data_IF_010267220379
#
_entry.id   IF_010267220379
#
_cell.length_a   1.000
_cell.length_b   1.000
_cell.length_c   1.000
_cell.angle_alpha   90.00
_cell.angle_beta   90.00
_cell.angle_gamma   90.00
#
_symmetry.space_group_name_H-M   'P 1'
#
loop_
_entity.id
_entity.type
_entity.pdbx_description
1 polymer ?
#
# COMPACT_ATOMS: atom_id res chain seq x y z
N UNK A 1 -17.19 19.65 -2.43
CA UNK A 1 -16.52 19.68 -1.45
C UNK A 1 -17.64 19.96 -0.49
N UNK A 2 -17.61 19.72 1.26
CA UNK A 2 -18.19 20.25 2.40
C UNK A 2 -18.69 19.11 3.03
N UNK A 3 -18.13 18.00 2.91
CA UNK A 3 -18.20 16.38 4.26
C UNK A 3 -17.51 15.88 4.42
N UNK A 4 -17.36 16.33 6.77
CA UNK A 4 -16.30 15.88 7.00
C UNK A 4 -16.71 14.47 8.03
N UNK A 5 -16.74 13.15 8.24
CA UNK A 5 -17.08 12.26 8.86
C UNK A 5 -15.56 12.29 10.15
N UNK A 6 -15.69 12.05 11.03
CA UNK A 6 -14.17 11.93 12.00
C UNK A 6 -14.91 10.67 13.12
N UNK A 7 -14.44 9.66 12.96
CA UNK A 7 -14.49 8.58 14.11
C UNK A 7 -13.52 8.29 14.77
N UNK A 8 -13.66 8.47 16.14
CA UNK A 8 -12.32 8.54 17.02
C UNK A 8 -12.80 6.49 17.76
N UNK A 9 -11.69 5.98 17.85
CA UNK A 9 -11.99 4.90 18.49
C UNK A 9 -11.38 3.84 17.30
N UNK A 10 -11.15 2.52 17.18
CA UNK A 10 -10.73 1.42 16.83
C UNK A 10 -11.71 0.55 16.19
N UNK A 11 -12.28 0.27 15.49
CA UNK A 11 -13.25 -0.76 15.30
C UNK A 11 -13.17 -1.67 13.43
N UNK A 12 -12.79 -2.28 13.75
CA UNK A 12 -12.25 -3.43 12.71
C UNK A 12 -13.30 -3.46 11.02
N UNK A 13 -14.54 -4.28 11.46
CA UNK A 13 -15.50 -3.99 10.68
C UNK A 13 -15.81 -2.57 9.63
N UNK A 14 -15.94 -1.55 10.38
CA UNK A 14 -15.74 -0.40 9.84
C UNK A 14 -14.40 0.13 8.75
N UNK A 15 -13.32 -0.28 9.73
CA UNK A 15 -11.93 -0.28 8.83
C UNK A 15 -11.87 -0.70 7.78
N UNK A 16 -12.73 -1.93 7.33
CA UNK A 16 -12.21 -2.39 6.40
C UNK A 16 -13.61 -1.89 5.19
N UNK A 17 -14.72 -1.55 6.12
CA UNK A 17 -16.04 -0.90 4.85
C UNK A 17 -15.59 0.73 4.74
N UNK A 18 -14.26 1.34 5.23
CA UNK A 18 -13.82 2.82 4.97
C UNK A 18 -12.79 2.58 3.70
N UNK A 19 -11.89 0.90 3.68
CA UNK A 19 -10.95 0.62 2.52
C UNK A 19 -11.47 0.43 1.63
N UNK A 20 -12.78 -0.06 1.39
CA UNK A 20 -13.75 -0.80 0.57
C UNK A 20 -14.41 0.18 -0.22
N UNK A 21 -14.61 1.17 0.75
CA UNK A 21 -15.83 2.23 -0.12
C UNK A 21 -14.84 3.22 0.14
N UNK A 22 -13.46 3.78 -0.46
CA UNK A 22 -12.60 4.72 -1.09
C UNK A 22 -12.13 4.60 -1.92
N UNK A 23 -11.97 5.79 -2.42
CA UNK A 23 -11.17 5.63 -3.85
C UNK A 23 -9.71 5.89 -3.45
N UNK A 24 -9.07 6.60 -2.80
CA UNK A 24 -7.90 6.62 -2.32
C UNK A 24 -7.87 6.80 -0.46
N UNK A 25 -6.46 6.26 -0.14
CA UNK A 25 -6.18 5.87 1.37
C UNK A 25 -4.75 6.90 1.59
N UNK A 26 -4.89 8.20 2.00
CA UNK A 26 -3.65 8.98 3.11
C UNK A 26 -2.86 8.27 3.97
N UNK A 27 -1.39 7.91 3.62
CA UNK A 27 -1.04 7.82 5.24
C UNK A 27 0.14 8.45 4.96
N UNK A 28 0.36 9.65 5.65
CA UNK A 28 2.09 10.37 5.51
C UNK A 28 2.41 10.31 6.31
N UNK A 29 3.02 9.12 7.33
CA UNK A 29 3.61 9.08 8.35
C UNK A 29 5.08 8.98 8.16
N UNK A 30 5.26 9.57 9.40
CA UNK A 30 6.96 9.78 9.52
C UNK A 30 8.05 8.76 9.13
N UNK A 31 7.40 7.80 10.33
CA UNK A 31 7.79 5.96 10.81
C UNK A 31 6.50 5.68 10.58
N UNK A 32 7.17 4.46 10.01
CA UNK A 32 6.66 3.45 9.91
C UNK A 32 7.35 2.17 9.54
N UNK A 33 7.41 1.32 10.80
CA UNK A 33 8.41 -0.27 10.87
C UNK A 33 7.95 -1.15 9.82
N UNK A 34 6.63 -1.42 9.49
CA UNK A 34 6.03 -2.12 8.56
C UNK A 34 4.14 -2.18 8.99
N UNK A 35 3.35 -1.63 8.07
CA UNK A 35 2.29 -1.17 8.44
C UNK A 35 1.08 -2.43 7.91
N UNK A 36 -0.13 -2.38 7.98
CA UNK A 36 -1.09 -3.05 7.22
C UNK A 36 -1.94 -2.16 6.17
N UNK A 37 -1.99 -0.88 6.57
CA UNK A 37 -2.46 0.51 6.21
C UNK A 37 -2.39 0.37 4.71
N UNK A 38 -1.34 0.35 4.01
CA UNK A 38 -1.25 0.02 2.57
C UNK A 38 -1.63 -1.08 1.67
N UNK A 39 -1.08 -2.23 2.21
CA UNK A 39 -1.54 -3.72 1.89
C UNK A 39 -3.25 -3.49 1.80
N UNK A 40 -3.93 -2.76 2.90
CA UNK A 40 -5.60 -2.90 2.90
C UNK A 40 -5.79 -1.72 1.44
N UNK A 41 -5.26 -0.89 1.58
CA UNK A 41 -5.52 0.46 0.21
C UNK A 41 -5.31 -0.70 -1.21
N UNK A 42 -4.10 -1.24 -1.27
CA UNK A 42 -4.00 -2.35 -2.48
C UNK A 42 -4.73 -3.07 -2.26
N UNK A 43 -5.39 -4.00 -1.43
CA UNK A 43 -6.35 -5.40 -1.86
C UNK A 43 -7.58 -4.29 -2.13
N UNK A 44 -8.07 -3.49 -1.24
CA UNK A 44 -9.52 -3.18 -1.21
C UNK A 44 -9.64 -1.96 -2.48
N UNK A 45 -8.39 -1.68 -3.48
CA UNK A 45 -8.42 -0.70 -4.18
C UNK A 45 -8.66 0.64 -4.11
N UNK A 46 -8.56 1.35 -2.36
CA UNK A 46 -8.32 2.53 -1.65
C UNK A 46 -6.88 2.74 -2.19
N UNK A 47 -6.94 3.37 -3.49
CA UNK A 47 -5.41 3.54 -4.25
C UNK A 47 -4.53 4.55 -2.90
N UNK A 48 -3.08 3.84 -2.64
CA UNK A 48 -2.53 4.14 -1.21
C UNK A 48 -1.96 5.34 -1.97
N UNK A 49 -2.23 6.72 -0.99
CA UNK A 49 -0.93 7.82 -1.21
C UNK A 49 0.19 7.45 0.38
N UNK A 50 1.25 7.70 -0.11
CA UNK A 50 2.19 7.22 1.46
C UNK A 50 3.52 7.54 0.91
N UNK A 51 3.69 8.20 2.20
CA UNK A 51 4.93 8.50 2.55
C UNK A 51 5.82 7.29 2.31
N UNK A 52 6.84 7.72 1.68
CA UNK A 52 8.34 6.76 1.12
C UNK A 52 9.16 6.54 2.54
N UNK A 53 8.36 5.77 3.67
CA UNK A 53 9.00 5.17 4.72
C UNK A 53 8.80 4.32 4.47
N UNK A 54 9.69 2.84 5.52
CA UNK A 54 9.86 1.95 5.77
C UNK A 54 8.96 1.36 4.93
N UNK A 55 7.98 0.05 5.28
CA UNK A 55 7.31 -0.51 4.64
C UNK A 55 6.28 -0.13 3.35
N UNK A 56 6.10 1.27 3.66
CA UNK A 56 5.02 2.12 2.82
C UNK A 56 5.56 2.30 1.50
N UNK A 57 7.47 2.42 1.41
CA UNK A 57 8.53 2.63 0.37
C UNK A 57 8.61 1.03 -0.53
N UNK A 58 8.52 0.00 0.25
CA UNK A 58 9.02 -0.99 -0.08
C UNK A 58 7.78 -1.89 -1.18
N UNK A 59 6.25 -1.77 -0.48
CA UNK A 59 4.97 -2.06 -0.86
C UNK A 59 4.71 -0.71 -2.59
N UNK A 60 4.62 0.28 -2.05
CA UNK A 60 3.93 1.00 -2.97
C UNK A 60 4.65 1.49 -4.17
N UNK A 61 4.62 1.36 -5.37
CA UNK A 61 4.96 1.45 -6.54
C UNK A 61 4.89 3.11 -7.62
N UNK A 62 5.20 3.96 -7.24
CA UNK A 62 4.48 4.79 -7.92
C UNK A 62 4.14 5.23 -8.99
N UNK A 63 3.52 5.78 -9.01
CA UNK A 63 2.53 6.02 -10.63
C UNK A 63 2.92 7.18 -11.39
N UNK A 64 4.74 7.19 -11.98
CA UNK A 64 5.15 7.37 -12.39
C UNK A 64 4.94 7.45 -14.05
N UNK A 65 5.66 8.10 -15.08
CA UNK A 65 5.19 7.54 -16.21
C UNK A 65 5.55 5.95 -17.07
N UNK A 66 6.78 6.24 -16.34
CA UNK A 66 7.38 4.48 -16.47
C UNK A 66 7.00 3.43 -15.96
N UNK A 67 6.23 3.91 -14.63
CA UNK A 67 5.45 2.70 -13.90
C UNK A 67 4.18 2.38 -14.58
N UNK A 68 3.63 3.52 -14.91
CA UNK A 68 2.50 3.68 -15.45
C UNK A 68 2.76 2.98 -16.95
N UNK A 69 3.31 3.35 -17.84
CA UNK A 69 3.61 2.64 -18.84
C UNK A 69 3.79 1.03 -19.10
N UNK A 70 4.82 0.53 -18.01
CA UNK A 70 4.75 -0.52 -17.85
C UNK A 70 3.21 -0.97 -17.06
N UNK A 71 2.33 -0.83 -16.59
CA UNK A 71 1.12 -1.37 -15.68
C UNK A 71 1.56 -1.81 -14.30
N UNK A 72 2.70 -1.16 -14.14
CA UNK A 72 2.84 -1.69 -12.45
C UNK A 72 2.85 -1.17 -11.58
N UNK A 73 2.60 0.51 -11.44
CA UNK A 73 1.84 1.48 -10.91
C UNK A 73 0.87 0.86 -9.68
N UNK A 74 1.29 1.11 -8.49
CA UNK A 74 0.04 0.72 -7.37
C UNK A 74 -0.40 1.88 -6.57
N UNK A 75 0.64 3.12 -6.56
CA UNK A 75 -0.05 4.48 -5.65
C UNK A 75 0.22 5.34 -6.00
N UNK A 76 0.78 6.17 -4.98
CA UNK A 76 1.23 7.48 -5.43
C UNK A 76 2.43 7.70 -3.66
N UNK A 77 3.73 7.85 -3.89
CA UNK A 77 4.75 7.84 -2.84
C UNK A 77 4.96 9.56 -2.96
N UNK A 78 5.47 10.36 -1.67
CA UNK A 78 5.82 11.52 -1.52
C UNK A 78 6.78 11.20 -0.48
N UNK A 79 7.90 12.47 -0.38
CA UNK A 79 8.92 12.52 0.46
C UNK A 79 8.31 12.85 1.47
N UNK A 80 9.06 12.09 2.85
CA UNK A 80 8.30 12.33 4.43
C UNK A 80 8.31 14.05 4.43
N UNK A 81 7.99 13.98 5.29
CA UNK A 81 8.27 15.99 5.90
C UNK A 81 8.30 17.00 5.33
N UNK A 82 7.88 16.64 4.49
CA UNK A 82 7.32 17.75 2.96
C UNK A 82 6.10 18.07 2.97
N UNK A 83 5.69 19.16 3.19
CA UNK A 83 4.28 19.73 3.12
C UNK A 83 4.62 20.36 1.56
N UNK A 84 4.96 20.68 1.21
CA UNK A 84 4.99 20.80 -0.59
C UNK A 84 4.84 19.21 -1.62
N UNK A 85 5.47 18.33 -1.04
CA UNK A 85 5.49 17.12 -1.56
C UNK A 85 4.73 16.05 -1.64
N UNK A 86 3.71 16.44 -0.08
CA UNK A 86 2.68 16.03 0.51
C UNK A 86 1.32 16.79 -0.91
N UNK A 87 1.38 18.06 -0.77
CA UNK A 87 0.21 18.49 -2.01
C UNK A 87 0.72 18.29 -3.24
N UNK A 88 1.74 18.26 -3.93
CA UNK A 88 2.31 17.25 -4.97
C UNK A 88 1.42 16.34 -5.24
N UNK A 89 1.70 15.38 -4.26
CA UNK A 89 1.09 13.65 -4.45
C UNK A 89 -0.48 14.28 -4.47
N UNK A 90 -0.77 15.07 -3.13
CA UNK A 90 -2.66 15.32 -3.14
C UNK A 90 -3.11 15.87 -4.67
N UNK A 91 -2.25 16.77 -5.30
CA UNK A 91 -2.55 17.09 -6.82
C UNK A 91 -2.56 15.59 -7.88
N UNK A 92 -1.54 15.25 -8.08
CA UNK A 92 -1.20 13.82 -8.45
C UNK A 92 -2.14 12.68 -8.39
N UNK A 93 -2.66 12.02 -7.15
CA UNK A 93 -3.98 11.74 -6.99
C UNK A 93 -5.48 12.04 -7.84
N UNK A 94 -5.34 13.33 -7.16
CA UNK A 94 -6.78 14.17 -8.04
C UNK A 94 -6.97 14.12 -9.46
N UNK A 95 -5.80 14.14 -10.09
CA UNK A 95 -5.53 14.60 -11.10
C UNK A 95 -5.81 13.23 -12.19
N UNK A 96 -4.97 11.92 -11.69
CA UNK A 96 -5.31 10.56 -11.83
C UNK A 96 -6.36 10.36 -11.47
N UNK A 97 -7.21 11.01 -10.59
CA UNK A 97 -8.79 10.45 -10.38
C UNK A 97 -10.23 10.86 -11.32
N UNK A 98 -9.38 12.45 -12.18
CA UNK A 98 -10.24 12.83 -13.04
C UNK A 98 -9.95 11.61 -14.42
N UNK A 99 -9.25 11.51 -14.47
CA UNK A 99 -8.57 10.61 -15.59
C UNK A 99 -9.11 9.26 -15.50
N UNK A 100 -10.23 8.52 -15.38
CA UNK A 100 -10.95 7.88 -14.54
C UNK A 100 -10.71 6.86 -15.38
N UNK A 101 -10.75 5.97 -16.59
CA UNK A 101 -9.74 4.81 -17.35
C UNK A 101 -8.27 4.74 -16.53
N UNK A 102 -7.50 5.77 -16.23
CA UNK A 102 -5.91 5.67 -15.86
C UNK A 102 -6.09 5.27 -14.43
N UNK A 103 -7.01 6.03 -13.44
CA UNK A 103 -7.49 5.58 -12.41
C UNK A 103 -7.83 3.91 -11.92
N UNK A 104 -8.96 3.33 -12.71
CA UNK A 104 -9.46 2.39 -12.43
C UNK A 104 -7.78 1.03 -13.43
N UNK A 105 -7.43 1.79 -14.39
CA UNK A 105 -6.09 0.82 -14.26
C UNK A 105 -5.07 0.82 -12.92
N UNK A 106 -4.79 1.84 -12.46
CA UNK A 106 -4.25 1.82 -11.43
C UNK A 106 -4.67 1.18 -9.82
N UNK A 107 -6.13 1.28 -10.11
CA UNK A 107 -6.56 0.52 -9.05
C UNK A 107 -6.61 -1.05 -9.30
N UNK A 108 -6.75 -1.56 -10.72
CA UNK A 108 -6.68 -2.72 -10.91
C UNK A 108 -5.16 -3.62 -10.62
N UNK A 109 -4.32 -2.41 -10.99
CA UNK A 109 -2.72 -2.66 -10.73
C UNK A 109 -2.80 -2.80 -9.09
N UNK A 110 -2.91 -1.90 -8.22
CA UNK A 110 -3.05 -2.33 -6.94
C UNK A 110 -3.61 -3.61 -6.04
N UNK A 111 -4.68 -3.44 -6.75
CA UNK A 111 -5.55 -4.85 -6.49
C UNK A 111 -4.79 -6.82 -6.67
N UNK A 112 -3.94 -6.24 -7.58
CA UNK A 112 -3.49 -7.85 -8.01
C UNK A 112 -2.15 -7.65 -7.48
N UNK A 113 -1.27 -6.37 -6.68
CA UNK A 113 -0.14 -6.91 -6.51
C UNK A 113 0.18 -7.84 -5.48
N UNK A 114 0.87 -8.58 -5.83
CA UNK A 114 1.24 -10.02 -4.38
C UNK A 114 1.64 -9.37 -3.10
N UNK A 115 0.28 -9.62 -2.56
CA UNK A 115 1.09 -8.91 -0.87
C UNK A 115 0.45 -9.87 0.58
N UNK A 116 0.46 -11.18 -0.38
CA UNK A 116 -0.07 -12.38 0.37
C UNK A 116 1.54 -13.36 1.19
N UNK A 117 1.17 -14.47 1.61
CA UNK A 117 2.15 -15.64 2.02
C UNK A 117 2.64 -16.04 0.98
N UNK A 118 1.94 -16.20 0.00
CA UNK A 118 2.07 -17.31 -1.08
C UNK A 118 3.93 -17.11 -1.60
N UNK A 119 4.51 -15.89 -1.38
CA UNK A 119 5.73 -15.92 -1.39
C UNK A 119 6.40 -16.42 -0.27
N UNK A 120 6.36 -16.07 0.65
CA UNK A 120 7.33 -16.30 1.85
C UNK A 120 7.06 -17.75 2.93
N UNK A 121 5.20 -17.68 3.19
CA UNK A 121 5.43 -19.13 3.60
C UNK A 121 6.33 -20.79 2.91
N UNK A 122 6.23 -20.70 1.68
CA UNK A 122 7.25 -21.79 1.36
C UNK A 122 8.73 -21.38 2.33
N UNK A 123 9.29 -20.44 1.81
CA UNK A 123 10.79 -20.39 2.80
C UNK A 123 10.90 -20.24 4.11
N UNK A 124 9.69 -19.59 4.62
CA UNK A 124 9.60 -19.79 6.05
C UNK A 124 9.54 -21.24 6.65
N UNK A 125 8.79 -22.42 6.12
CA UNK A 125 8.33 -23.36 6.14
C UNK A 125 9.74 -24.53 5.78
N UNK A 126 10.44 -24.05 5.20
CA UNK A 126 11.76 -25.11 4.72
C UNK A 126 12.65 -24.50 5.21
N UNK A 127 12.90 -22.79 6.03
CA UNK A 127 13.21 -22.38 7.71
C UNK A 127 13.09 -23.45 8.97
N UNK A 128 11.81 -23.36 9.05
CA UNK A 128 11.53 -24.71 10.52
C UNK A 128 11.49 -25.79 9.82
N UNK A 129 11.71 -26.92 8.73
CA UNK A 129 12.19 -28.09 8.78
C UNK A 129 13.50 -28.63 8.99
N UNK A 130 14.14 -27.30 8.42
CA UNK A 130 15.89 -27.44 8.63
C UNK A 130 15.99 -27.16 10.08
N UNK A 131 15.52 -25.91 10.58
CA UNK A 131 16.06 -26.06 12.17
C UNK A 131 15.62 -27.27 13.25
N UNK A 132 14.29 -28.00 13.02
CA UNK A 132 13.51 -29.05 13.59
C UNK A 132 14.42 -30.47 13.00
N UNK A 133 15.25 -30.55 12.47
CA UNK A 133 16.08 -31.52 12.04
C UNK A 133 17.05 -31.64 13.24
N UNK A 134 17.15 -32.59 14.18
CA UNK A 134 18.31 -32.64 15.19
C UNK A 134 19.14 -33.20 14.53
N UNK A 135 19.47 -33.59 13.08
CA UNK A 135 20.95 -34.19 12.90
C UNK A 135 21.97 -32.78 12.40
N UNK A 136 21.20 -31.47 12.15
CA UNK A 136 22.22 -30.21 11.81
C UNK A 136 22.98 -29.80 12.96
N UNK A 137 22.59 -29.56 14.13
CA UNK A 137 23.20 -29.84 15.62
C UNK A 137 24.68 -30.86 15.33
N UNK A 138 24.89 -31.49 14.52
CA UNK A 138 26.12 -32.51 14.73
C UNK A 138 27.20 -32.50 13.70
N UNK A 139 26.69 -31.23 12.59
CA UNK A 139 28.07 -30.30 11.55
C UNK A 139 28.69 -29.65 12.02
#
# INVERSE_FOLDING_TARGET
PGKLGVRIGYDEALSHRMFAGADAVLVPSRFEPCGLTQLYGLRYGAVPVVARTGGLADTVIHANAAALAAGCATGITHRPDSVPALENALHEICTLWRDRPAFQRLQRNAMKHPVGWEASAPLYAALYARLADPTEDLA
#
